data_IF_385257148958
#
_entry.id   IF_385257148958
#
_cell.length_a   1.000
_cell.length_b   1.000
_cell.length_c   1.000
_cell.angle_alpha   90.00
_cell.angle_beta   90.00
_cell.angle_gamma   90.00
#
_symmetry.space_group_name_H-M   'P 1'
#
loop_
_entity.id
_entity.type
_entity.pdbx_description
1 polymer ?
#
# COMPACT_ATOMS: atom_id res chain seq x y z
N UNK A 1 12.82 25.08 0.67
CA UNK A 1 12.70 24.05 1.90
C UNK A 1 12.90 22.60 1.04
N UNK A 2 13.83 22.24 1.26
CA UNK A 2 14.35 20.60 0.77
C UNK A 2 13.82 19.76 1.82
N UNK A 3 12.65 18.68 1.23
CA UNK A 3 12.13 18.05 2.19
C UNK A 3 12.54 16.57 1.61
N UNK A 4 13.33 16.22 2.76
CA UNK A 4 13.83 14.51 2.00
C UNK A 4 13.04 13.37 1.92
N UNK A 5 13.41 12.90 0.91
CA UNK A 5 12.46 11.53 0.35
C UNK A 5 13.12 10.83 0.85
N UNK A 6 12.13 8.96 0.62
CA UNK A 6 12.78 8.26 0.75
C UNK A 6 13.71 7.41 -0.08
N UNK A 7 14.26 7.96 -1.02
CA UNK A 7 14.88 7.70 -2.41
C UNK A 7 14.14 6.40 -3.79
N UNK A 8 12.94 6.85 -3.21
CA UNK A 8 12.12 6.05 -4.07
C UNK A 8 12.46 5.85 -5.86
N UNK A 9 12.87 4.84 -6.17
CA UNK A 9 13.60 4.64 -7.29
C UNK A 9 12.75 3.62 -8.66
N UNK A 10 12.71 3.45 -9.83
CA UNK A 10 12.41 2.84 -10.93
C UNK A 10 10.67 2.91 -11.04
N UNK A 11 9.92 2.06 -11.23
CA UNK A 11 8.35 1.90 -11.97
C UNK A 11 8.20 2.66 -10.85
N UNK A 12 8.18 2.48 -9.40
CA UNK A 12 7.57 3.55 -8.49
C UNK A 12 7.84 4.28 -8.01
N UNK A 13 9.20 4.81 -8.74
CA UNK A 13 8.73 6.74 -8.75
C UNK A 13 8.16 7.20 -9.98
N UNK A 14 8.18 6.62 -10.54
CA UNK A 14 6.81 6.81 -12.16
C UNK A 14 5.67 6.84 -11.75
N UNK A 15 5.39 5.72 -11.05
CA UNK A 15 4.25 6.01 -10.14
C UNK A 15 3.77 7.11 -9.23
N UNK A 16 4.34 7.16 -8.64
CA UNK A 16 4.03 8.26 -7.45
C UNK A 16 4.68 9.27 -6.84
N UNK A 17 5.98 9.58 -7.75
CA UNK A 17 6.66 10.30 -7.49
C UNK A 17 8.17 10.05 -6.20
N UNK A 18 8.55 11.26 -5.50
CA UNK A 18 9.18 11.01 -4.44
C UNK A 18 8.42 11.71 -3.05
N UNK A 19 7.82 10.36 -2.80
CA UNK A 19 7.27 10.46 -1.42
C UNK A 19 8.71 11.02 -0.57
N UNK A 20 8.04 11.28 1.01
CA UNK A 20 8.82 11.81 2.11
C UNK A 20 8.57 10.60 2.93
N UNK A 21 9.61 10.38 3.92
CA UNK A 21 8.86 9.30 5.00
C UNK A 21 7.43 9.37 5.71
N UNK A 22 6.82 8.24 6.05
CA UNK A 22 5.85 8.86 6.51
C UNK A 22 4.36 8.95 5.87
N UNK A 23 4.97 8.67 4.71
CA UNK A 23 3.76 8.95 3.63
C UNK A 23 2.48 8.20 3.51
N UNK A 24 1.36 8.91 3.57
CA UNK A 24 0.16 7.74 2.70
C UNK A 24 -0.07 7.52 1.57
N UNK A 25 -0.83 6.21 1.16
CA UNK A 25 -1.40 6.17 0.11
C UNK A 25 -2.23 5.13 -0.06
N UNK A 26 -3.66 5.57 -0.97
CA UNK A 26 -4.55 4.68 -1.05
C UNK A 26 -4.34 4.06 -2.13
N UNK A 27 -4.88 2.17 -2.42
CA UNK A 27 -4.59 1.64 -3.62
C UNK A 27 -6.07 0.74 -3.54
N UNK A 28 -6.32 1.19 -4.57
CA UNK A 28 -7.65 0.88 -5.06
C UNK A 28 -8.27 -0.05 -6.06
N UNK A 29 -9.13 -0.85 -6.93
CA UNK A 29 -9.45 -1.26 -7.29
C UNK A 29 -10.23 -2.85 -7.41
N UNK A 30 -10.98 -2.89 -8.86
CA UNK A 30 -12.11 -3.94 -8.72
C UNK A 30 -11.27 -5.80 -8.35
N UNK A 31 -12.04 -6.40 -7.93
CA UNK A 31 -11.31 -7.99 -7.60
C UNK A 31 -10.61 -8.07 -8.94
N UNK A 32 -9.86 -8.86 -8.99
CA UNK A 32 -8.55 -9.39 -9.69
C UNK A 32 -8.45 -8.43 -10.73
N UNK A 33 -8.12 -7.52 -10.40
CA UNK A 33 -7.23 -5.96 -11.35
C UNK A 33 -5.88 -6.10 -11.40
N UNK A 34 -5.45 -7.09 -10.19
CA UNK A 34 -3.79 -7.17 -10.30
C UNK A 34 -3.29 -6.25 -8.70
N UNK A 35 -4.36 -5.81 -8.15
CA UNK A 35 -4.02 -5.26 -7.37
C UNK A 35 -3.31 -5.45 -5.73
N UNK A 36 -3.65 -6.75 -5.48
CA UNK A 36 -2.83 -7.54 -4.39
C UNK A 36 -0.66 -8.43 -5.04
N UNK A 37 -1.37 -8.39 -6.29
CA UNK A 37 0.37 -8.85 -7.11
C UNK A 37 1.20 -7.48 -7.10
N UNK A 38 0.51 -6.14 -7.35
CA UNK A 38 1.06 -5.11 -7.43
C UNK A 38 1.44 -4.69 -5.89
N UNK A 39 0.54 -4.69 -4.69
CA UNK A 39 0.98 -4.39 -3.43
C UNK A 39 2.22 -5.08 -3.19
N UNK A 40 2.16 -6.32 -2.86
CA UNK A 40 3.06 -7.19 -2.55
C UNK A 40 4.37 -7.21 -3.19
N UNK A 41 4.62 -6.72 -4.51
CA UNK A 41 5.56 -6.67 -5.01
C UNK A 41 6.13 -5.40 -4.62
N UNK A 42 5.43 -3.85 -4.63
CA UNK A 42 5.60 -2.85 -4.12
C UNK A 42 6.59 -2.92 -2.34
N UNK A 43 5.79 -3.95 -1.66
CA UNK A 43 6.12 -4.08 -0.67
C UNK A 43 7.42 -5.33 -0.38
N UNK A 44 7.44 -5.89 -1.25
CA UNK A 44 8.90 -6.22 -1.81
C UNK A 44 9.73 -5.04 -1.73
N UNK A 45 10.04 -4.44 -2.80
CA UNK A 45 10.74 -3.36 -3.35
C UNK A 45 11.04 -2.71 -2.20
N UNK A 46 10.25 -2.35 -1.09
CA UNK A 46 10.56 -1.70 0.18
C UNK A 46 11.06 -2.61 0.92
N UNK A 47 10.88 -3.19 1.28
CA UNK A 47 11.86 -4.03 2.29
C UNK A 47 13.21 -4.60 1.30
N UNK A 48 13.67 -4.87 0.48
CA UNK A 48 14.58 -4.93 -0.24
C UNK A 48 15.70 -3.49 -0.14
N UNK A 49 14.84 -2.31 -0.72
CA UNK A 49 15.48 -0.53 -0.71
C UNK A 49 15.62 -0.18 0.31
N UNK A 50 14.49 0.01 0.90
CA UNK A 50 13.83 1.39 1.97
C UNK A 50 13.96 0.95 3.50
N UNK A 51 13.72 -0.19 4.20
CA UNK A 51 13.34 -0.64 5.16
C UNK A 51 12.52 -1.55 5.62
N UNK A 52 11.93 -1.75 6.80
CA UNK A 52 11.26 -2.75 7.51
C UNK A 52 9.50 -2.81 7.14
N UNK A 53 8.82 -3.92 6.27
CA UNK A 53 7.90 -3.80 5.99
C UNK A 53 7.50 -4.80 6.37
N UNK A 54 5.54 -4.16 6.82
CA UNK A 54 4.54 -5.25 7.44
C UNK A 54 3.58 -4.85 6.84
N UNK A 55 2.91 -6.16 6.25
CA UNK A 55 2.24 -6.13 5.17
C UNK A 55 1.23 -7.30 6.41
N UNK A 56 -0.09 -6.75 6.41
CA UNK A 56 -1.28 -6.79 7.17
C UNK A 56 -2.29 -7.56 6.12
N UNK A 57 -2.14 -8.70 6.40
CA UNK A 57 -3.62 -9.60 5.18
C UNK A 57 -4.55 -9.96 6.00
N UNK A 58 -5.55 -8.95 6.14
CA UNK A 58 -6.78 -8.88 7.01
C UNK A 58 -7.53 -10.05 6.25
N UNK A 59 -7.84 -9.61 4.44
CA UNK A 59 -8.57 -10.17 3.98
C UNK A 59 -8.08 -11.79 3.52
N UNK A 60 -7.21 -12.42 3.30
CA UNK A 60 -6.45 -13.39 2.94
C UNK A 60 -5.88 -14.22 3.70
N UNK A 61 -5.48 -13.46 4.90
CA UNK A 61 -4.69 -13.87 6.12
C UNK A 61 -3.25 -14.97 5.45
N UNK A 62 -2.66 -15.35 6.17
CA UNK A 62 -1.31 -16.12 6.32
C UNK A 62 -1.80 -17.10 5.85
N UNK A 63 -2.24 -17.80 4.66
CA UNK A 63 -2.69 -19.28 4.66
C UNK A 63 -1.51 -19.72 2.89
N UNK A 64 -2.37 -20.49 2.73
CA UNK A 64 -1.44 -21.38 1.51
C UNK A 64 -1.82 -20.18 0.31
N UNK A 65 -3.00 -19.31 0.10
CA UNK A 65 -2.73 -18.55 -1.29
C UNK A 65 -1.59 -17.47 -0.93
N UNK A 66 -1.60 -16.72 0.01
CA UNK A 66 -0.77 -16.09 0.21
C UNK A 66 0.64 -16.77 0.35
N UNK A 67 0.75 -17.36 0.66
CA UNK A 67 2.05 -18.06 0.80
C UNK A 67 2.54 -18.56 -1.17
N UNK A 68 1.83 -18.92 -1.36
CA UNK A 68 1.82 -18.95 -2.99
C UNK A 68 2.43 -17.68 -3.54
N UNK A 69 1.46 -16.76 -3.33
CA UNK A 69 2.08 -15.54 -4.22
C UNK A 69 2.93 -15.09 -3.84
N UNK A 70 3.22 -15.27 -2.21
CA UNK A 70 5.16 -14.46 -2.20
C UNK A 70 6.03 -15.61 -2.48
N UNK A 71 6.03 -16.60 -2.72
CA UNK A 71 6.76 -17.69 -3.81
C UNK A 71 7.05 -17.49 -4.95
N UNK A 72 5.59 -17.27 -5.44
CA UNK A 72 5.53 -16.80 -6.93
C UNK A 72 6.47 -15.58 -7.62
N UNK A 73 6.04 -14.51 -6.95
CA UNK A 73 6.39 -12.89 -6.49
C UNK A 73 7.94 -12.77 -5.99
N UNK A 74 8.37 -13.68 -5.57
CA UNK A 74 9.62 -14.29 -4.85
C UNK A 74 9.89 -12.68 -4.25
N UNK A 75 8.97 -12.53 -3.39
CA UNK A 75 8.81 -11.26 -2.27
C UNK A 75 9.04 -11.97 -0.98
N UNK A 76 9.83 -13.14 -0.50
CA UNK A 76 10.32 -13.60 0.69
C UNK A 76 11.38 -12.82 1.29
N UNK A 77 11.19 -11.83 2.09
CA UNK A 77 12.58 -10.99 2.40
C UNK A 77 12.56 -11.27 4.18
N UNK A 78 13.88 -11.14 4.46
CA UNK A 78 14.25 -10.93 5.97
C UNK A 78 12.92 -9.51 6.67
N UNK A 79 13.16 -8.54 6.06
CA UNK A 79 12.69 -7.30 6.25
C UNK A 79 10.93 -7.02 5.92
N UNK A 80 10.32 -7.95 5.58
CA UNK A 80 9.02 -8.33 4.89
C UNK A 80 8.63 -8.88 6.04
N UNK A 81 7.64 -8.70 6.66
CA UNK A 81 6.72 -9.40 8.03
C UNK A 81 5.15 -9.70 7.33
N UNK A 82 4.68 -10.63 7.34
CA UNK A 82 3.24 -10.92 7.32
C UNK A 82 2.34 -11.13 8.44
N UNK A 83 1.53 -10.34 8.60
CA UNK A 83 0.61 -10.28 10.05
C UNK A 83 -0.79 -10.38 9.31
N UNK A 84 -1.69 -10.96 10.19
CA UNK A 84 -3.22 -11.63 9.73
C UNK A 84 -3.72 -10.64 10.21
N UNK A 85 -3.38 -8.84 11.19
CA UNK A 85 -4.41 -8.16 11.95
C UNK A 85 -2.93 -7.20 11.81
N UNK A 86 -3.66 -6.25 12.44
CA UNK A 86 -2.73 -5.08 12.71
C UNK A 86 -2.25 -4.61 14.21
N UNK A 87 -0.96 -5.30 14.22
CA UNK A 87 -0.02 -5.11 16.06
C UNK A 87 -0.29 -3.67 15.98
N UNK A 88 -0.59 -4.05 17.77
CA UNK A 88 -1.01 -2.80 18.54
C UNK A 88 0.27 -1.55 18.21
N UNK A 89 1.62 -2.14 18.36
CA UNK A 89 2.86 -1.23 18.02
C UNK A 89 3.69 -1.33 16.53
N UNK A 90 3.37 -0.19 16.01
CA UNK A 90 4.16 -0.49 14.49
C UNK A 90 5.40 0.05 14.68
N UNK A 91 5.96 0.76 15.59
CA UNK A 91 7.21 1.68 15.30
C UNK A 91 8.20 0.91 14.74
N UNK A 92 8.67 -0.09 14.76
CA UNK A 92 9.62 -0.74 14.33
C UNK A 92 9.39 -0.81 12.74
N UNK A 93 8.00 -0.89 12.32
CA UNK A 93 8.19 -0.39 10.63
C UNK A 93 8.12 0.39 10.01
N UNK A 94 8.80 1.07 9.07
CA UNK A 94 8.94 1.85 8.56
C UNK A 94 7.60 1.86 7.07
N UNK A 95 6.73 0.90 6.48
CA UNK A 95 5.86 1.02 5.89
C UNK A 95 5.29 -0.26 6.47
N UNK A 96 3.97 0.11 6.18
CA UNK A 96 2.77 -1.08 6.68
C UNK A 96 1.80 -0.96 5.50
N UNK A 97 1.06 -2.03 5.60
CA UNK A 97 -0.01 -2.13 4.29
C UNK A 97 -0.99 -2.95 4.96
N UNK A 98 -2.11 -2.52 4.36
CA UNK A 98 -3.16 -3.03 4.93
C UNK A 98 -4.46 -3.21 3.71
N UNK A 99 -4.70 -4.63 3.73
CA UNK A 99 -5.40 -5.65 2.44
C UNK A 99 -6.33 -6.32 3.60
N UNK A 100 -7.70 -6.09 3.84
CA UNK A 100 -7.79 -4.63 3.32
C UNK A 100 -8.41 -3.77 3.81
N UNK A 101 -8.73 -2.59 3.89
CA UNK A 101 -9.46 -1.90 4.66
C UNK A 101 -11.13 -1.78 4.97
N UNK A 102 -11.74 -1.97 4.19
CA UNK A 102 -12.94 -3.26 3.86
C UNK A 102 -13.16 -3.86 4.83
N UNK A 103 -12.62 -4.73 4.78
CA UNK A 103 -12.33 -6.26 5.53
C UNK A 103 -11.83 -6.04 7.36
N UNK A 104 -10.64 -4.88 6.82
CA UNK A 104 -10.55 -4.93 8.69
C UNK A 104 -11.77 -4.01 9.43
N UNK A 105 -12.71 -3.68 8.66
CA UNK A 105 -13.70 -2.38 9.17
C UNK A 105 -13.27 -1.44 10.08
N UNK A 106 -12.06 -1.12 9.20
CA UNK A 106 -10.90 0.15 9.68
C UNK A 106 -11.90 1.47 8.91
N UNK A 107 -12.51 2.61 10.00
CA UNK A 107 -13.12 3.60 9.46
C UNK A 107 -11.93 4.83 8.97
N UNK A 108 -12.31 5.81 8.86
CA UNK A 108 -11.79 7.25 9.05
C UNK A 108 -10.94 7.78 9.78
N UNK A 109 -11.84 7.36 11.23
CA UNK A 109 -10.97 7.51 12.49
C UNK A 109 -9.52 7.11 12.28
N UNK A 110 -10.39 5.97 12.67
CA UNK A 110 -9.17 5.27 12.57
C UNK A 110 -7.78 4.76 11.93
N UNK A 111 -7.93 5.08 10.61
CA UNK A 111 -6.85 5.44 9.86
C UNK A 111 -5.93 6.67 9.92
N UNK A 112 -6.92 7.55 10.29
CA UNK A 112 -6.24 9.06 10.59
C UNK A 112 -5.30 8.69 12.17
N UNK A 113 -6.00 8.13 13.23
CA UNK A 113 -5.13 8.25 14.24
C UNK A 113 -3.79 7.03 13.88
N UNK A 114 -3.95 6.13 13.38
CA UNK A 114 -2.69 5.10 12.90
C UNK A 114 -1.87 6.15 12.44
N UNK A 115 -1.94 6.97 11.36
CA UNK A 115 -1.27 8.13 10.86
C UNK A 115 -0.45 8.88 12.01
N UNK A 116 -1.10 9.41 12.80
CA UNK A 116 -1.10 10.45 14.05
C UNK A 116 -0.35 10.07 15.07
N UNK A 117 -0.29 8.49 15.28
CA UNK A 117 0.70 7.65 16.09
C UNK A 117 1.74 7.13 15.43
N UNK A 118 1.93 7.43 14.19
CA UNK A 118 3.17 6.82 13.56
C UNK A 118 3.41 7.60 12.72
N UNK A 119 4.57 8.62 12.97
CA UNK A 119 4.24 9.98 11.79
C UNK A 119 5.80 9.46 11.01
N UNK A 120 6.33 8.33 11.12
CA UNK A 120 7.70 8.55 10.22
C UNK A 120 6.91 6.92 9.58
N UNK A 121 5.92 6.59 10.14
CA UNK A 121 5.82 5.67 9.37
C UNK A 121 4.66 5.54 7.69
N UNK A 122 5.00 4.76 6.61
CA UNK A 122 4.26 5.17 5.86
C UNK A 122 3.21 4.11 5.79
N UNK A 123 1.81 4.74 5.38
CA UNK A 123 0.66 3.33 5.09
C UNK A 123 0.31 3.36 4.15
N UNK A 124 0.27 2.25 3.16
CA UNK A 124 -0.74 2.28 2.06
C UNK A 124 -1.88 1.04 2.54
N UNK A 125 -2.97 1.78 2.15
CA UNK A 125 -4.47 1.23 2.85
C UNK A 125 -5.13 0.82 1.62
N UNK A 126 -5.25 -0.37 1.13
CA UNK A 126 -6.19 -0.88 0.12
C UNK A 126 -7.60 -1.08 0.28
N UNK A 127 -8.26 -0.95 -1.09
CA UNK A 127 -9.35 -0.65 -0.97
C UNK A 127 -10.21 -1.59 -2.11
N UNK A 128 -11.58 -2.29 -1.36
CA UNK A 128 -12.22 -2.43 -3.00
C UNK A 128 -12.89 -1.99 -3.46
N UNK A 129 -12.91 -1.25 -4.97
CA UNK A 129 -14.11 -0.91 -6.09
C UNK A 129 -14.70 -1.46 -5.48
N UNK A 130 -16.14 -1.04 -5.83
CA UNK A 130 -17.41 -2.27 -6.60
C UNK A 130 -17.05 -2.47 -8.12
N UNK A 131 -18.36 -3.11 -8.69
CA UNK A 131 -18.09 -3.47 -10.08
C UNK A 131 -17.98 -2.25 -10.74
N UNK A 132 -19.00 -1.03 -10.03
CA UNK A 132 -18.90 -0.37 -11.29
C UNK A 132 -17.67 0.70 -11.38
N UNK A 133 -16.85 0.28 -9.97
CA UNK A 133 -15.50 0.93 -10.74
C UNK A 133 -15.65 2.32 -9.35
N UNK A 134 -16.48 2.19 -8.80
CA UNK A 134 -16.39 3.25 -7.18
C UNK A 134 -16.05 1.91 -6.25
N UNK A 135 -15.13 3.05 -5.13
CA UNK A 135 -14.35 2.72 -4.20
C UNK A 135 -15.26 3.25 -2.51
N UNK A 136 -15.80 1.91 -2.03
CA UNK A 136 -16.61 2.55 -0.69
C UNK A 136 -15.78 2.99 0.28
N UNK A 137 -16.02 4.11 0.29
CA UNK A 137 -15.78 5.22 1.64
C UNK A 137 -13.95 5.76 1.21
N UNK A 138 -13.88 4.94 0.02
CA UNK A 138 -12.69 5.60 -0.70
C UNK A 138 -12.37 7.34 -0.81
N UNK A 139 -13.67 7.57 -0.87
CA UNK A 139 -13.58 9.40 -1.32
C UNK A 139 -13.76 9.61 -0.46
N UNK A 140 -14.02 9.82 0.68
CA UNK A 140 -13.75 10.48 2.11
C UNK A 140 -12.61 10.36 2.67
N UNK A 141 -11.71 9.24 1.98
CA UNK A 141 -10.05 9.11 2.55
C UNK A 141 -9.32 9.61 1.51
N UNK A 142 -9.52 10.00 0.20
CA UNK A 142 -8.88 10.35 -0.60
C UNK A 142 -8.39 11.60 -0.03
N UNK A 143 -9.23 12.31 0.46
CA UNK A 143 -8.62 13.87 0.92
C UNK A 143 -7.87 14.06 1.98
N UNK A 144 -7.67 12.74 2.58
CA UNK A 144 -6.65 12.77 3.81
C UNK A 144 -5.13 11.92 3.45
N UNK A 145 -5.38 11.26 2.18
CA UNK A 145 -3.91 11.14 1.59
C UNK A 145 -2.67 11.72 0.96
N UNK A 146 -2.03 11.24 1.00
CA UNK A 146 -0.84 12.13 0.13
C UNK A 146 -1.07 11.47 -1.70
N UNK A 147 -1.52 10.04 -1.99
CA UNK A 147 -1.15 9.42 -3.16
C UNK A 147 -2.19 8.29 -2.98
N UNK A 148 -2.54 8.50 -4.26
CA UNK A 148 -3.45 7.43 -4.95
C UNK A 148 -3.13 6.73 -6.39
N UNK A 149 -3.39 5.32 -5.76
CA UNK A 149 -3.48 4.43 -6.62
C UNK A 149 -4.23 3.54 -7.21
N UNK A 150 -5.06 3.06 -8.69
CA UNK A 150 -5.95 2.88 -9.11
C UNK A 150 -5.34 1.68 -10.23
N UNK A 151 -5.82 0.49 -9.51
CA UNK A 151 -5.42 -0.60 -10.22
C UNK A 151 -6.45 -1.17 -11.38
N UNK A 152 -6.18 -1.33 -12.46
CA UNK A 152 -7.44 -1.91 -13.31
C UNK A 152 -6.90 -2.50 -14.27
N UNK A 153 -7.20 -3.63 -14.63
CA UNK A 153 -6.92 -4.42 -15.64
C UNK A 153 -5.20 -4.75 -15.89
N UNK A 154 -5.10 -4.75 -14.53
CA UNK A 154 -3.53 -4.85 -14.87
C UNK A 154 -2.44 -3.91 -15.13
N UNK A 155 -2.90 -2.82 -14.73
CA UNK A 155 -2.30 -1.46 -14.63
C UNK A 155 -2.25 -0.70 -13.92
N UNK A 156 -1.31 -0.34 -13.23
CA UNK A 156 -1.64 1.05 -11.94
C UNK A 156 -1.83 2.50 -12.45
N UNK A 157 -2.01 3.15 -12.22
CA UNK A 157 -2.11 4.51 -12.03
C UNK A 157 -2.29 5.66 -11.30
N UNK A 158 -1.02 6.08 -10.87
CA UNK A 158 -0.88 6.95 -9.88
C UNK A 158 -1.53 8.31 -10.19
N UNK A 159 -1.31 8.94 -8.89
CA UNK A 159 -2.20 9.70 -8.29
C UNK A 159 -1.43 10.92 -7.10
N UNK A 160 -1.32 12.09 -7.03
CA UNK A 160 -0.75 12.18 -5.51
C UNK A 160 -0.20 13.79 -5.19
N UNK A 161 0.34 13.84 -4.66
CA UNK A 161 1.16 15.20 -4.53
C UNK A 161 2.66 15.13 -4.56
N UNK A 162 3.11 14.34 -5.03
CA UNK A 162 4.37 13.49 -5.21
C UNK A 162 5.17 13.87 -6.47
N UNK A 163 4.11 13.75 -7.47
CA UNK A 163 4.63 14.19 -8.79
C UNK A 163 3.36 14.25 -9.92
N UNK A 164 3.42 14.31 -11.23
CA UNK A 164 2.74 13.79 -11.98
C UNK A 164 2.45 12.64 -12.35
N UNK A 165 1.03 12.33 -12.43
CA UNK A 165 0.40 11.26 -12.08
C UNK A 165 0.91 9.76 -12.96
N UNK A 166 1.68 8.85 -12.74
CA UNK A 166 2.43 7.90 -13.51
C UNK A 166 1.31 6.76 -14.08
N UNK A 167 1.72 6.08 -15.18
CA UNK A 167 1.17 4.23 -14.74
C UNK A 167 2.17 3.46 -14.71
N UNK A 168 2.09 2.07 -14.58
CA UNK A 168 2.63 0.96 -14.24
C UNK A 168 2.14 -0.23 -14.71
N UNK A 169 2.56 -0.90 -15.58
CA UNK A 169 1.96 -2.71 -15.81
C UNK A 169 2.52 -3.25 -14.49
N UNK A 170 1.42 -4.02 -13.97
CA UNK A 170 1.29 -4.86 -12.90
C UNK A 170 1.70 -6.70 -13.44
N UNK A 171 1.66 -6.91 -14.70
CA UNK A 171 1.92 -8.61 -14.79
C UNK A 171 3.10 -8.38 -16.36
#
# INVERSE_FOLDING_TARGET
MDFETIGLEGKYKELIGAPSAGFSCMVYGKPKSGKSTMCIDFAKHLAEHHGNVLYAAIEEGYGYTMKEKLERLKATHKNLYISENIPHKLSKFDFVFIDSVSKGKVDNNQLNELIKSNPKTAFIFIFHSTKEGDFRGGQENAHDVDCIIEVKEGVAFGKGRFGIGGEMGVF
#
